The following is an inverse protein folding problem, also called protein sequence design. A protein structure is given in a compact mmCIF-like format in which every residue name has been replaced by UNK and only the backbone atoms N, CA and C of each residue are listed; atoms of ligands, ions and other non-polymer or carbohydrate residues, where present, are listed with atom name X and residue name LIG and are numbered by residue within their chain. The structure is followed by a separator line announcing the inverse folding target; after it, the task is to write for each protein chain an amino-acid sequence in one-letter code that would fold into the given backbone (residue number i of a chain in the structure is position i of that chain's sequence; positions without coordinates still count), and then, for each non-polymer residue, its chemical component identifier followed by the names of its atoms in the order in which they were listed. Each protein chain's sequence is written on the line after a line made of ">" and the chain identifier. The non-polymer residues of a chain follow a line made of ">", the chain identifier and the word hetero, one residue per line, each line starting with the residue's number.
data_IF_547533551076
#
_entry.id   IF_547533551076
#
_cell.length_a   1.000
_cell.length_b   1.000
_cell.length_c   1.000
_cell.angle_alpha   90.00
_cell.angle_beta   90.00
_cell.angle_gamma   90.00
#
_symmetry.space_group_name_H-M   'P 1'
#
loop_
_entity.id
_entity.type
_entity.pdbx_description
1 polymer ?
#
# COMPACT_ATOMS: atom_id res chain seq x y z
N UNK A 1 -28.42 -19.82 -63.22
CA UNK A 1 -28.50 -20.05 -61.90
C UNK A 1 -27.82 -18.99 -61.62
N UNK A 2 -28.91 -17.79 -60.48
CA UNK A 2 -28.37 -16.98 -59.55
C UNK A 2 -27.38 -15.88 -59.90
N UNK A 3 -28.34 -14.24 -59.91
CA UNK A 3 -27.61 -13.09 -59.70
C UNK A 3 -27.44 -13.29 -58.30
N UNK A 4 -26.50 -12.46 -57.93
CA UNK A 4 -25.96 -11.24 -56.56
C UNK A 4 -25.07 -10.16 -57.24
N UNK A 5 -25.32 -9.13 -56.82
CA UNK A 5 -24.33 -7.55 -56.40
C UNK A 5 -23.27 -7.53 -55.22
N UNK A 6 -22.81 -7.38 -54.93
CA UNK A 6 -21.65 -6.97 -53.94
C UNK A 6 -20.67 -5.35 -54.87
N UNK A 7 -21.41 -4.51 -54.81
CA UNK A 7 -21.12 -3.12 -53.14
C UNK A 7 -19.66 -3.20 -52.63
N UNK A 8 -18.94 -2.02 -54.23
CA UNK A 8 -17.86 -1.48 -53.51
C UNK A 8 -17.71 -0.60 -52.27
N UNK A 9 -17.84 -1.05 -51.02
CA UNK A 9 -17.93 -0.75 -50.13
C UNK A 9 -16.50 0.63 -50.10
N UNK A 10 -16.87 1.76 -50.03
CA UNK A 10 -16.02 3.12 -49.96
C UNK A 10 -15.37 2.99 -48.69
N UNK A 11 -13.70 3.34 -48.68
CA UNK A 11 -13.00 3.50 -47.48
C UNK A 11 -12.21 4.29 -48.16
N UNK A 12 -12.38 5.90 -48.24
CA UNK A 12 -11.77 7.24 -48.41
C UNK A 12 -10.33 6.74 -47.75
N UNK A 13 -9.59 7.02 -48.43
CA UNK A 13 -8.26 7.83 -47.61
C UNK A 13 -8.76 8.82 -46.83
N UNK A 14 -8.44 8.92 -46.02
CA UNK A 14 -8.85 10.14 -44.91
C UNK A 14 -7.60 10.33 -44.57
N UNK A 15 -6.89 11.23 -44.93
CA UNK A 15 -5.45 11.45 -44.79
C UNK A 15 -5.39 12.49 -43.78
N UNK A 16 -4.83 11.90 -42.60
CA UNK A 16 -4.58 12.23 -41.31
C UNK A 16 -3.77 13.89 -41.69
N UNK A 17 -3.06 14.27 -42.78
CA UNK A 17 -2.68 15.91 -43.03
C UNK A 17 -3.31 16.56 -42.54
N UNK A 18 -4.87 17.15 -43.28
CA UNK A 18 -5.52 18.01 -42.88
C UNK A 18 -6.08 18.78 -41.81
N UNK A 19 -6.43 17.97 -40.87
CA UNK A 19 -6.71 17.84 -39.38
C UNK A 19 -5.65 19.02 -38.74
N UNK A 20 -4.13 18.43 -38.97
CA UNK A 20 -3.13 18.54 -38.40
C UNK A 20 -3.30 20.18 -38.81
N UNK A 21 -3.54 20.85 -39.65
CA UNK A 21 -2.80 22.15 -40.46
C UNK A 21 -3.73 22.81 -40.24
N UNK A 22 -5.40 22.59 -40.18
CA UNK A 22 -6.19 23.23 -39.89
C UNK A 22 -6.08 23.52 -38.17
N UNK A 23 -5.31 22.88 -37.12
CA UNK A 23 -5.12 23.65 -36.03
C UNK A 23 -3.97 24.27 -36.37
N UNK A 24 -2.82 23.89 -36.89
CA UNK A 24 -1.69 24.99 -37.15
C UNK A 24 -1.99 26.51 -37.63
N UNK A 25 -3.02 26.31 -38.50
CA UNK A 25 -3.24 27.71 -38.75
C UNK A 25 -4.23 28.32 -38.39
N UNK A 26 -5.71 27.54 -37.19
CA UNK A 26 -5.79 28.46 -36.57
C UNK A 26 -5.00 28.88 -35.25
N UNK A 27 -3.65 28.36 -35.09
CA UNK A 27 -2.81 28.97 -34.13
C UNK A 27 -2.00 29.91 -34.66
N UNK A 28 -1.55 29.84 -36.06
CA UNK A 28 -0.74 30.48 -36.88
C UNK A 28 -1.46 32.52 -36.87
N UNK A 29 -3.48 31.92 -37.27
CA UNK A 29 -4.02 33.44 -37.15
C UNK A 29 -4.33 33.98 -35.75
N UNK A 30 -4.30 32.90 -34.44
CA UNK A 30 -4.48 33.66 -33.08
C UNK A 30 -3.09 34.39 -32.90
N UNK A 31 -2.03 33.89 -33.03
CA UNK A 31 -0.46 34.61 -33.06
C UNK A 31 -0.35 35.04 -33.83
N UNK A 32 -0.77 35.70 -35.10
CA UNK A 32 -0.62 37.01 -35.44
C UNK A 32 -1.79 37.97 -34.93
N UNK A 33 -2.82 37.79 -34.41
CA UNK A 33 -3.70 38.70 -34.08
C UNK A 33 -3.62 38.92 -32.36
N UNK A 34 -2.68 38.33 -31.69
CA UNK A 34 -2.04 38.86 -30.73
C UNK A 34 -0.48 39.50 -30.82
N UNK A 35 -0.03 39.82 -31.68
CA UNK A 35 1.10 40.98 -32.01
C UNK A 35 0.61 42.30 -31.88
N UNK A 36 -0.37 43.00 -31.80
CA UNK A 36 0.37 44.07 -31.59
C UNK A 36 -0.81 44.16 -29.88
N UNK A 37 -0.30 45.15 -29.11
CA UNK A 37 -0.74 45.84 -27.58
C UNK A 37 -0.19 44.79 -26.29
N UNK A 38 0.24 45.29 -25.69
CA UNK A 38 0.58 44.83 -24.27
C UNK A 38 0.16 44.16 -23.01
N UNK A 39 0.22 43.59 -22.54
CA UNK A 39 -0.26 42.64 -20.91
C UNK A 39 -1.68 42.49 -21.37
N UNK A 40 -1.29 41.04 -21.48
CA UNK A 40 -2.55 39.98 -20.91
C UNK A 40 -2.21 38.35 -19.87
N UNK A 41 -2.59 39.12 -18.48
CA UNK A 41 -2.57 38.03 -17.74
C UNK A 41 -3.33 36.82 -17.86
N UNK A 42 -2.84 35.88 -18.29
CA UNK A 42 -3.44 34.58 -18.93
C UNK A 42 -3.97 33.87 -17.60
N UNK A 43 -5.38 34.21 -17.31
CA UNK A 43 -5.86 33.23 -15.96
C UNK A 43 -6.91 32.32 -16.85
N UNK A 44 -6.69 31.15 -16.95
CA UNK A 44 -7.93 30.29 -17.84
C UNK A 44 -7.66 29.40 -16.22
N UNK A 45 -9.01 28.80 -16.06
CA UNK A 45 -9.76 27.92 -15.22
C UNK A 45 -8.79 26.35 -16.28
N UNK A 46 -8.50 25.55 -15.21
CA UNK A 46 -8.48 24.01 -16.04
C UNK A 46 -9.87 23.41 -16.70
N UNK A 47 -9.72 23.98 -17.88
CA UNK A 47 -10.30 22.92 -19.06
C UNK A 47 -10.23 21.27 -18.99
N UNK A 48 -11.19 20.31 -18.55
CA UNK A 48 -11.18 19.04 -18.72
C UNK A 48 -11.62 18.76 -19.68
N UNK A 49 -10.41 18.60 -20.51
CA UNK A 49 -10.23 17.74 -21.97
C UNK A 49 -9.53 16.30 -21.58
N UNK A 50 -10.56 15.31 -22.06
CA UNK A 50 -10.60 13.89 -21.21
C UNK A 50 -9.21 13.31 -22.89
N UNK A 51 -8.21 13.49 -22.49
CA UNK A 51 -6.98 13.04 -22.88
C UNK A 51 -5.89 13.36 -22.31
N UNK A 52 -5.46 14.45 -21.82
CA UNK A 52 -4.10 15.43 -21.04
C UNK A 52 -4.50 16.02 -19.86
N UNK A 53 -3.58 15.67 -19.02
CA UNK A 53 -3.30 16.64 -17.59
C UNK A 53 -2.55 17.51 -17.86
N UNK A 54 -2.91 19.15 -17.51
CA UNK A 54 -2.51 20.02 -17.57
C UNK A 54 -2.13 20.45 -16.41
N UNK A 55 -1.32 21.36 -15.69
CA UNK A 55 -1.07 21.80 -14.57
C UNK A 55 -0.44 23.17 -15.08
N UNK A 56 -1.04 24.10 -14.04
CA UNK A 56 -0.66 25.05 -14.10
C UNK A 56 0.77 25.42 -13.03
N UNK A 57 1.86 26.25 -13.61
CA UNK A 57 3.06 26.24 -12.83
C UNK A 57 2.89 27.60 -12.12
N UNK A 58 2.57 27.80 -10.98
CA UNK A 58 1.83 29.72 -10.41
C UNK A 58 3.64 30.37 -10.28
N UNK A 59 4.53 29.92 -10.68
CA UNK A 59 5.59 30.86 -10.95
C UNK A 59 6.45 30.55 -12.17
N UNK A 60 6.73 32.21 -13.03
CA UNK A 60 7.32 31.95 -14.15
C UNK A 60 8.92 31.21 -14.09
N UNK A 61 9.31 30.43 -14.98
CA UNK A 61 10.33 29.59 -14.59
C UNK A 61 11.27 29.71 -15.91
N UNK A 62 12.42 30.12 -16.38
CA UNK A 62 13.46 30.22 -17.08
C UNK A 62 14.22 28.71 -17.58
N UNK A 63 13.71 28.22 -18.61
CA UNK A 63 14.64 26.67 -18.70
C UNK A 63 15.59 27.14 -19.73
N UNK A 64 16.95 26.82 -19.65
CA UNK A 64 17.60 26.91 -20.51
C UNK A 64 17.83 25.84 -21.49
N UNK A 65 17.77 25.94 -22.99
CA UNK A 65 18.47 24.59 -23.54
C UNK A 65 19.76 24.23 -23.56
N UNK A 66 19.64 23.81 -22.63
CA UNK A 66 21.52 23.07 -22.41
C UNK A 66 21.11 21.26 -22.54
N UNK A 67 20.13 20.23 -22.70
CA UNK A 67 19.94 19.59 -22.89
C UNK A 67 20.02 18.52 -21.26
N UNK A 68 19.74 20.12 -19.83
CA UNK A 68 19.77 19.55 -18.63
C UNK A 68 18.45 19.21 -18.17
N UNK A 69 17.99 18.13 -17.40
CA UNK A 69 16.95 17.96 -17.19
C UNK A 69 16.76 18.89 -15.60
N UNK A 70 15.53 19.48 -15.70
CA UNK A 70 15.44 20.86 -15.01
C UNK A 70 13.87 20.18 -14.10
N UNK A 71 14.14 20.36 -12.76
CA UNK A 71 12.88 20.02 -11.96
C UNK A 71 11.98 21.38 -11.48
N UNK A 72 10.90 21.31 -12.13
CA UNK A 72 9.65 22.83 -11.26
C UNK A 72 9.09 21.56 -10.60
N UNK A 73 8.40 23.18 -9.07
CA UNK A 73 7.49 22.96 -8.49
C UNK A 73 6.12 22.77 -9.16
N UNK A 74 5.70 22.15 -9.23
CA UNK A 74 4.07 22.66 -10.02
C UNK A 74 3.21 22.75 -8.74
N UNK A 75 3.22 22.49 -7.95
CA UNK A 75 2.48 22.22 -6.74
C UNK A 75 2.70 21.98 -5.42
N UNK A 76 2.46 22.57 -4.15
CA UNK A 76 2.51 22.09 -3.03
C UNK A 76 1.15 22.29 -1.82
N UNK A 77 1.21 21.32 -1.92
CA UNK A 77 -0.50 20.53 -1.16
C UNK A 77 0.00 20.24 0.36
N UNK A 78 -0.74 20.68 1.54
CA UNK A 78 -1.10 19.79 2.26
C UNK A 78 -2.03 18.83 2.73
N UNK A 79 -2.00 18.00 2.74
CA UNK A 79 -2.67 16.83 2.83
C UNK A 79 -2.94 16.51 4.37
N UNK A 80 -4.30 15.98 4.97
CA UNK A 80 -4.90 15.03 6.04
C UNK A 80 -3.95 13.76 6.15
N UNK A 81 -3.06 13.26 7.30
CA UNK A 81 -2.30 12.17 7.36
C UNK A 81 -2.69 11.03 8.34
N UNK A 82 -2.89 10.03 8.59
CA UNK A 82 -2.78 9.04 9.75
C UNK A 82 -1.56 8.07 10.16
N UNK A 83 -1.51 7.89 10.94
CA UNK A 83 -0.17 6.77 11.26
C UNK A 83 -0.60 5.51 11.68
N UNK A 84 -0.27 4.79 11.16
CA UNK A 84 0.14 3.13 11.38
C UNK A 84 0.79 3.21 11.51
N UNK A 85 0.94 1.76 12.49
CA UNK A 85 2.14 0.61 13.07
C UNK A 85 2.24 -0.40 12.87
N UNK A 86 2.79 -1.38 11.86
CA UNK A 86 2.95 -2.62 11.50
C UNK A 86 3.94 -3.84 12.02
N UNK A 87 3.92 -4.80 12.35
CA UNK A 87 5.28 -5.56 13.29
C UNK A 87 4.68 -7.30 12.58
N UNK A 88 5.27 -8.01 11.93
CA UNK A 88 5.70 -9.01 11.95
C UNK A 88 6.93 -9.76 12.30
N UNK A 89 6.55 -10.09 14.04
CA UNK A 89 7.99 -10.67 15.16
C UNK A 89 8.15 -11.87 14.51
N UNK A 90 7.97 -12.57 13.81
CA UNK A 90 8.75 -13.66 13.45
C UNK A 90 9.09 -13.92 12.48
N UNK A 91 9.11 -12.23 11.05
CA UNK A 91 10.16 -11.79 10.49
C UNK A 91 11.58 -10.87 10.61
N UNK A 92 10.80 -9.78 11.37
CA UNK A 92 11.60 -9.11 12.09
C UNK A 92 11.18 -7.88 13.46
N UNK A 93 11.43 -8.44 14.19
CA UNK A 93 11.40 -8.09 16.03
C UNK A 93 11.12 -6.72 16.01
N UNK A 94 10.67 -5.59 14.86
CA UNK A 94 10.23 -3.81 14.71
C UNK A 94 9.30 -3.50 14.32
N UNK A 95 8.63 -2.37 14.88
CA UNK A 95 7.72 -1.58 14.30
C UNK A 95 7.88 -1.10 13.58
N UNK A 96 7.11 -0.98 11.98
CA UNK A 96 7.29 -0.45 10.92
C UNK A 96 6.45 0.75 10.93
N UNK A 97 6.57 2.16 10.99
CA UNK A 97 5.95 3.10 10.58
C UNK A 97 5.33 3.49 9.40
N UNK A 98 3.61 3.99 9.27
CA UNK A 98 3.15 3.74 7.43
C UNK A 98 2.58 5.25 7.77
N UNK A 99 2.18 5.91 6.93
CA UNK A 99 1.37 7.17 6.53
C UNK A 99 0.34 6.79 5.50
N UNK A 100 -0.91 6.76 6.36
CA UNK A 100 -2.12 6.42 5.27
C UNK A 100 -2.27 7.90 5.13
N UNK A 101 -2.59 8.73 3.68
CA UNK A 101 -2.99 9.99 3.16
C UNK A 101 -3.93 9.83 2.13
N UNK A 102 -4.86 10.77 2.54
CA UNK A 102 -6.07 10.75 1.67
C UNK A 102 -5.89 11.91 0.45
N UNK A 103 -6.02 11.68 -0.53
CA UNK A 103 -6.33 12.55 -1.48
C UNK A 103 -7.35 13.21 -1.58
N UNK A 104 -7.30 14.99 -0.84
CA UNK A 104 -8.21 15.81 -0.81
C UNK A 104 -8.11 16.54 -1.79
N UNK A 105 -7.25 16.68 -2.84
CA UNK A 105 -7.38 17.93 -3.73
C UNK A 105 -8.39 17.50 -4.88
N UNK A 106 -8.66 18.38 -5.49
CA UNK A 106 -9.55 18.49 -6.86
C UNK A 106 -9.36 17.69 -7.88
N UNK A 107 -7.74 17.34 -8.00
CA UNK A 107 -7.20 16.85 -9.00
C UNK A 107 -6.43 15.50 -8.89
N UNK A 108 -6.18 14.40 -9.97
CA UNK A 108 -5.94 13.14 -9.65
C UNK A 108 -4.11 13.44 -9.35
N UNK A 109 -3.65 13.03 -8.21
CA UNK A 109 -2.01 13.03 -7.80
C UNK A 109 -1.74 11.88 -9.61
N UNK A 110 -0.25 12.62 -9.86
CA UNK A 110 -0.29 11.77 -11.13
C UNK A 110 1.20 10.54 -10.69
N UNK A 111 1.05 9.04 -11.33
CA UNK A 111 2.15 8.15 -10.89
C UNK A 111 3.75 8.59 -10.89
N UNK A 112 4.16 8.18 -10.02
CA UNK A 112 5.88 8.61 -10.45
C UNK A 112 6.65 8.22 -9.14
N UNK A 113 7.87 8.77 -9.42
CA UNK A 113 8.71 8.34 -8.24
C UNK A 113 8.66 9.40 -7.30
N UNK A 114 8.46 9.64 -5.91
CA UNK A 114 8.52 10.19 -4.56
C UNK A 114 9.37 9.67 -3.60
N UNK A 115 10.18 10.79 -3.24
CA UNK A 115 10.87 10.85 -2.07
C UNK A 115 10.21 10.75 -0.81
N UNK A 116 10.08 10.17 0.04
CA UNK A 116 9.62 10.14 1.22
C UNK A 116 10.48 11.14 2.67
N UNK A 117 9.76 12.09 3.12
CA UNK A 117 10.85 12.86 3.85
C UNK A 117 10.16 12.57 5.68
N UNK A 118 11.08 12.50 6.63
CA UNK A 118 10.34 12.41 7.85
C UNK A 118 11.06 13.20 8.80
N UNK A 119 10.78 14.22 9.24
CA UNK A 119 11.95 14.93 9.95
C UNK A 119 12.77 15.47 9.95
N UNK A 120 12.55 16.32 8.59
CA UNK A 120 13.39 16.50 7.74
C UNK A 120 14.67 15.75 7.16
N UNK A 121 14.30 14.26 7.24
CA UNK A 121 15.35 13.32 7.14
C UNK A 121 14.63 12.79 5.98
N UNK A 122 15.81 12.27 5.04
CA UNK A 122 15.18 11.02 3.94
C UNK A 122 14.98 9.60 4.74
N UNK A 123 13.64 9.21 4.19
CA UNK A 123 13.44 7.51 4.59
C UNK A 123 13.64 6.83 3.31
N UNK A 124 12.80 6.87 2.62
CA UNK A 124 12.63 6.42 1.37
C UNK A 124 12.24 6.90 -0.14
N UNK A 125 12.68 6.42 -1.47
CA UNK A 125 11.97 6.07 -2.43
C UNK A 125 10.68 5.30 -2.53
N UNK A 126 9.73 5.88 -3.16
CA UNK A 126 8.65 5.08 -3.25
C UNK A 126 8.31 5.56 -4.64
N UNK A 127 7.57 4.22 -5.57
CA UNK A 127 6.61 4.77 -6.72
C UNK A 127 5.18 5.25 -6.35
N UNK A 128 4.49 6.49 -6.57
CA UNK A 128 2.84 6.36 -6.37
C UNK A 128 2.31 6.17 -6.97
N UNK A 129 1.50 5.15 -7.57
CA UNK A 129 1.10 5.67 -8.45
C UNK A 129 -0.33 6.61 -8.48
N UNK A 130 -1.07 6.46 -9.56
CA UNK A 130 -2.32 7.45 -10.12
C UNK A 130 -3.56 7.12 -9.03
N UNK A 131 -3.38 8.45 -8.14
CA UNK A 131 -4.16 8.85 -6.76
C UNK A 131 -5.40 9.77 -7.29
N UNK A 132 -6.84 9.26 -7.48
CA UNK A 132 -7.49 9.93 -7.78
C UNK A 132 -8.15 11.03 -6.41
N UNK A 133 -8.80 11.74 -6.90
CA UNK A 133 -9.60 12.37 -5.58
C UNK A 133 -10.63 11.65 -4.63
N UNK A 134 -10.36 11.53 -3.42
CA UNK A 134 -10.91 10.97 -2.18
C UNK A 134 -10.04 9.77 -2.17
N UNK A 135 -9.27 9.11 -3.03
CA UNK A 135 -8.66 7.84 -2.75
C UNK A 135 -7.28 8.12 -1.78
N UNK A 136 -6.75 7.05 -0.50
CA UNK A 136 -6.22 7.02 -0.02
C UNK A 136 -4.96 6.03 -0.45
N UNK A 137 -3.64 6.35 -0.53
CA UNK A 137 -2.60 6.23 -0.29
C UNK A 137 -1.32 6.09 0.94
N UNK A 138 -0.20 4.92 0.65
CA UNK A 138 0.23 4.75 1.56
C UNK A 138 1.77 5.13 1.85
N UNK A 139 2.33 5.14 2.51
CA UNK A 139 3.41 5.74 2.34
C UNK A 139 4.61 5.08 3.56
N UNK A 140 5.21 3.73 3.32
CA UNK A 140 6.41 3.47 4.75
C UNK A 140 6.99 4.32 4.95
N UNK A 141 7.21 4.90 6.60
CA UNK A 141 8.16 5.58 7.17
C UNK A 141 9.16 5.16 7.29
N UNK A 142 9.38 3.89 7.24
CA UNK A 142 10.26 2.59 8.00
C UNK A 142 10.05 2.17 9.34
N UNK A 143 11.42 1.91 10.01
CA UNK A 143 11.24 1.54 11.59
C UNK A 143 11.01 2.34 13.14
N UNK A 144 9.80 2.74 13.17
CA UNK A 144 10.02 3.74 14.49
C UNK A 144 10.40 2.64 15.79
N UNK A 145 12.15 3.36 16.20
CA UNK A 145 12.99 2.95 17.50
C UNK A 145 11.65 3.14 18.11
N UNK A 146 10.94 3.33 18.81
CA UNK A 146 9.98 4.26 19.61
C UNK A 146 9.09 3.27 20.79
N UNK A 147 8.94 2.33 19.65
CA UNK A 147 7.92 0.96 20.13
C UNK A 147 8.89 -0.50 19.83
N UNK A 148 9.09 -0.72 21.37
CA UNK A 148 9.62 -1.85 21.51
C UNK A 148 8.81 -3.30 21.64
N UNK A 149 9.49 -3.74 20.43
CA UNK A 149 9.31 -5.39 20.19
C UNK A 149 10.12 -6.26 20.86
N UNK A 150 9.65 -7.52 21.52
CA UNK A 150 10.36 -8.41 22.32
C UNK A 150 9.70 -9.66 21.61
N UNK A 151 10.21 -10.63 20.40
CA UNK A 151 10.26 -11.77 20.35
C UNK A 151 10.72 -13.24 21.21
N UNK A 152 10.09 -13.71 21.88
CA UNK A 152 10.60 -14.45 22.76
C UNK A 152 10.99 -15.87 21.97
N UNK A 153 12.00 -16.75 22.79
CA UNK A 153 12.04 -17.93 22.08
C UNK A 153 10.98 -18.89 22.32
N UNK A 154 10.41 -19.63 21.25
CA UNK A 154 8.77 -20.05 21.60
C UNK A 154 9.48 -21.84 21.99
N UNK A 155 8.18 -22.34 23.12
CA UNK A 155 8.62 -23.27 23.42
C UNK A 155 7.45 -24.38 22.65
N UNK A 156 8.21 -25.45 21.89
CA UNK A 156 6.96 -26.66 21.94
C UNK A 156 6.93 -27.60 22.32
N UNK A 157 6.13 -28.38 23.10
CA UNK A 157 5.95 -29.72 23.30
C UNK A 157 5.62 -30.50 22.95
N UNK A 158 5.51 -31.84 23.11
CA UNK A 158 5.47 -33.12 22.27
C UNK A 158 4.95 -33.85 23.38
N UNK A 159 3.74 -34.48 22.74
CA UNK A 159 2.51 -35.41 23.63
C UNK A 159 2.23 -36.45 22.91
N UNK A 160 1.63 -37.90 23.08
CA UNK A 160 1.41 -38.75 22.77
C UNK A 160 -0.10 -38.35 22.99
N UNK A 161 -1.05 -38.44 22.52
CA UNK A 161 -2.81 -38.79 22.86
C UNK A 161 -3.47 -39.55 21.73
N UNK A 162 -4.44 -39.91 22.79
CA UNK A 162 -5.17 -40.59 21.99
C UNK A 162 -5.52 -42.48 22.63
N UNK A 163 -6.50 -42.71 22.83
CA UNK A 163 -6.73 -44.45 23.86
C UNK A 163 -6.53 -45.49 22.61
N UNK A 164 -7.44 -45.08 21.31
CA UNK A 164 -7.61 -46.03 20.60
C UNK A 164 -6.32 -45.96 19.21
N UNK A 165 -6.09 -44.58 18.64
CA UNK A 165 -5.03 -44.44 17.94
C UNK A 165 -4.53 -43.22 18.57
N UNK A 166 -3.09 -43.60 18.58
CA UNK A 166 -1.74 -43.17 18.93
C UNK A 166 -1.79 -41.89 18.18
N UNK A 167 -1.90 -40.54 18.20
CA UNK A 167 -1.33 -39.26 17.75
C UNK A 167 -0.70 -38.68 18.38
N UNK A 168 -0.19 -37.77 17.84
CA UNK A 168 1.08 -36.87 18.35
C UNK A 168 0.47 -35.16 18.06
N UNK A 169 0.30 -35.05 19.40
CA UNK A 169 0.00 -33.13 20.39
C UNK A 169 1.36 -32.59 20.14
N UNK A 170 1.86 -31.56 18.87
CA UNK A 170 2.57 -30.67 19.31
C UNK A 170 1.69 -29.30 19.45
N UNK A 171 2.69 -29.14 20.98
CA UNK A 171 1.93 -27.56 21.24
C UNK A 171 3.30 -26.13 21.15
N UNK A 172 2.66 -25.51 20.64
CA UNK A 172 3.92 -24.37 20.46
C UNK A 172 3.40 -23.10 20.96
N UNK A 173 4.02 -22.66 21.63
CA UNK A 173 3.90 -21.36 22.94
C UNK A 173 4.77 -20.25 22.29
N UNK A 174 4.37 -18.94 22.13
CA UNK A 174 5.12 -17.77 21.27
C UNK A 174 4.58 -16.44 22.60
N UNK A 175 5.20 -15.95 22.75
CA UNK A 175 5.29 -14.59 23.53
C UNK A 175 5.52 -13.32 22.33
N UNK A 176 5.02 -12.47 22.14
CA UNK A 176 5.65 -11.18 21.65
C UNK A 176 5.13 -10.03 22.52
N UNK A 177 6.15 -9.08 23.01
CA UNK A 177 6.44 -8.53 24.04
C UNK A 177 5.93 -7.00 23.22
N UNK A 178 5.27 -6.48 23.76
CA UNK A 178 5.52 -5.00 23.26
C UNK A 178 5.18 -3.72 24.45
N UNK A 179 5.90 -2.74 23.79
CA UNK A 179 6.63 -1.46 24.91
C UNK A 179 6.06 -0.65 23.61
N UNK A 180 5.31 0.78 24.27
CA UNK A 180 5.64 2.13 23.68
C UNK A 180 6.23 2.79 24.38
N UNK A 181 7.45 3.15 23.78
CA UNK A 181 7.87 4.09 24.78
C UNK A 181 8.29 5.57 24.42
N UNK A 182 7.12 6.03 23.54
CA UNK A 182 6.38 7.62 23.24
C UNK A 182 5.88 7.80 25.01
N UNK A 183 6.34 9.48 24.98
CA UNK A 183 5.92 9.88 26.31
C UNK A 183 4.21 10.28 26.10
N UNK A 184 3.96 10.70 25.28
CA UNK A 184 2.59 11.57 25.60
C UNK A 184 1.64 11.01 23.94
N UNK A 185 2.18 9.91 23.27
CA UNK A 185 0.92 9.52 21.88
C UNK A 185 1.27 7.89 22.34
N UNK A 186 -0.45 7.37 21.89
CA UNK A 186 -0.82 6.50 22.09
C UNK A 186 -0.70 6.21 20.61
N UNK A 187 -0.35 4.71 20.34
CA UNK A 187 0.06 4.28 19.61
C UNK A 187 -0.99 2.87 18.53
N UNK A 188 -1.23 3.11 17.51
CA UNK A 188 -2.10 1.82 17.07
C UNK A 188 -1.12 0.99 16.05
N UNK A 189 -0.96 -0.30 16.84
CA UNK A 189 -0.12 -1.29 16.20
C UNK A 189 -0.57 -2.51 15.48
N UNK A 190 -0.77 -2.50 14.95
CA UNK A 190 -0.99 -4.25 14.19
C UNK A 190 0.14 -5.25 13.87
N UNK A 191 -0.43 -6.41 15.05
CA UNK A 191 0.76 -7.28 15.06
C UNK A 191 0.30 -8.31 14.10
N UNK A 192 0.90 -8.65 13.06
CA UNK A 192 0.96 -10.34 12.21
C UNK A 192 1.81 -11.53 12.54
N UNK A 193 1.65 -12.63 13.22
CA UNK A 193 2.19 -13.67 13.11
C UNK A 193 1.62 -14.72 11.95
N UNK A 194 2.30 -15.53 11.68
CA UNK A 194 2.12 -16.85 11.05
C UNK A 194 1.71 -18.16 11.80
N UNK A 195 0.13 -18.63 11.56
CA UNK A 195 -0.63 -19.69 11.70
C UNK A 195 -0.21 -21.01 10.53
N UNK A 196 0.67 -22.36 11.15
CA UNK A 196 0.46 -22.96 10.07
C UNK A 196 -0.58 -23.51 9.90
N UNK A 197 -0.66 -23.58 8.14
CA UNK A 197 -2.00 -24.30 7.72
C UNK A 197 -1.93 -25.86 7.25
N UNK A 198 -3.31 -26.24 7.24
CA UNK A 198 -2.95 -28.06 7.25
C UNK A 198 -2.83 -28.55 5.77
N UNK A 199 -2.07 -29.22 5.14
CA UNK A 199 -2.44 -29.21 3.73
C UNK A 199 -2.86 -30.62 3.48
N UNK A 200 -3.14 -31.81 4.63
CA UNK A 200 -3.66 -33.17 4.40
C UNK A 200 -4.83 -32.85 6.26
N UNK A 201 -5.72 -33.37 5.53
CA UNK A 201 -7.13 -33.90 6.88
C UNK A 201 -6.71 -34.45 7.61
N UNK A 202 -5.57 -35.16 8.02
CA UNK A 202 -5.31 -35.99 9.15
C UNK A 202 -5.04 -35.37 10.20
N UNK A 203 -4.14 -33.82 9.35
CA UNK A 203 -3.20 -32.48 10.56
C UNK A 203 -3.97 -32.15 10.67
N UNK A 204 -4.71 -31.61 12.20
CA UNK A 204 -5.16 -30.60 12.61
C UNK A 204 -4.55 -29.88 13.45
N UNK A 205 -5.21 -28.54 13.17
CA UNK A 205 -4.33 -27.49 13.59
C UNK A 205 -5.40 -26.35 14.35
N UNK A 206 -4.94 -26.53 15.41
CA UNK A 206 -6.22 -25.18 16.52
C UNK A 206 -5.09 -24.25 17.37
N UNK A 207 -5.79 -22.99 17.08
CA UNK A 207 -5.61 -21.92 18.16
C UNK A 207 -5.97 -21.71 18.88
N UNK A 208 -5.05 -22.05 19.92
CA UNK A 208 -5.70 -22.05 21.40
C UNK A 208 -5.83 -21.16 22.02
N UNK A 209 -4.61 -19.72 22.00
CA UNK A 209 -4.47 -18.63 22.71
C UNK A 209 -3.86 -17.80 21.13
N UNK A 210 -4.75 -16.85 20.73
CA UNK A 210 -5.93 -15.74 21.67
C UNK A 210 -7.00 -16.42 20.92
N UNK A 211 -8.41 -15.91 21.69
CA UNK A 211 -9.42 -16.68 21.34
C UNK A 211 -10.16 -16.12 19.94
N UNK A 212 -9.60 -16.48 18.62
CA UNK A 212 -10.18 -16.04 17.51
C UNK A 212 -11.88 -16.35 17.15
N UNK A 213 -12.15 -16.79 17.95
CA UNK A 213 -13.75 -16.98 18.02
C UNK A 213 -14.74 -15.92 18.85
N UNK A 214 -13.87 -15.12 19.58
CA UNK A 214 -14.32 -14.26 19.90
C UNK A 214 -15.18 -13.09 19.36
N UNK A 215 -15.70 -11.94 19.88
CA UNK A 215 -16.15 -10.69 19.34
C UNK A 215 -14.90 -9.71 19.07
N UNK A 216 -15.63 -8.96 18.42
CA UNK A 216 -14.91 -7.88 17.64
C UNK A 216 -14.24 -6.84 18.78
N UNK A 217 -12.88 -6.71 18.37
CA UNK A 217 -11.69 -6.42 19.37
C UNK A 217 -10.31 -6.86 19.56
N UNK A 218 -10.54 -8.40 19.94
CA UNK A 218 -9.48 -9.35 19.69
C UNK A 218 -8.94 -10.21 18.48
N UNK A 219 -7.92 -10.74 18.29
CA UNK A 219 -7.26 -10.94 17.47
C UNK A 219 -8.05 -12.12 16.60
N UNK A 220 -7.70 -11.82 15.02
CA UNK A 220 -8.44 -12.23 13.95
C UNK A 220 -7.54 -13.27 13.47
N UNK A 221 -8.15 -14.39 12.67
CA UNK A 221 -6.99 -15.08 11.60
C UNK A 221 -7.92 -14.85 10.57
N UNK A 222 -6.80 -14.39 9.42
CA UNK A 222 -7.29 -14.16 8.33
C UNK A 222 -7.56 -15.14 7.16
N UNK A 223 -7.93 -14.96 6.02
CA UNK A 223 -7.97 -15.94 5.08
C UNK A 223 -6.76 -16.73 4.69
N UNK A 224 -5.53 -16.05 4.84
CA UNK A 224 -3.92 -16.28 4.52
C UNK A 224 -3.40 -16.89 5.81
N UNK A 225 -4.23 -17.39 6.90
CA UNK A 225 -3.71 -17.91 7.75
C UNK A 225 -2.90 -17.16 9.17
N UNK A 226 -2.93 -15.63 8.63
CA UNK A 226 -1.80 -14.63 9.90
C UNK A 226 -2.87 -14.44 10.79
N UNK A 227 -2.91 -14.82 12.14
CA UNK A 227 -3.03 -13.95 13.09
C UNK A 227 -2.97 -12.50 13.26
N UNK A 228 -4.00 -11.71 13.05
CA UNK A 228 -3.93 -10.02 13.28
C UNK A 228 -4.34 -9.61 14.54
N UNK A 229 -3.32 -9.37 15.15
CA UNK A 229 -3.70 -7.88 16.49
C UNK A 229 -3.98 -6.88 16.35
N UNK A 230 -4.66 -6.08 16.13
CA UNK A 230 -5.20 -4.74 16.45
C UNK A 230 -5.08 -4.00 17.66
N UNK A 231 -3.69 -3.88 18.10
CA UNK A 231 -3.52 -3.24 19.55
C UNK A 231 -3.57 -1.74 19.61
N UNK A 232 -4.16 -1.00 20.58
CA UNK A 232 -4.05 0.62 20.90
C UNK A 232 -2.95 -0.12 22.24
N UNK A 233 -1.58 1.16 22.12
CA UNK A 233 -0.87 1.45 23.35
C UNK A 233 -0.64 2.31 23.62
N UNK A 234 -1.13 2.96 25.07
CA UNK A 234 -0.97 4.19 25.37
C UNK A 234 0.40 4.50 25.81
N UNK A 235 0.57 5.52 26.09
CA UNK A 235 2.15 6.18 26.65
C UNK A 235 2.84 5.19 27.53
N UNK A 236 3.84 4.46 27.28
CA UNK A 236 4.78 3.99 28.49
C UNK A 236 4.30 2.61 28.75
N UNK A 237 2.97 2.24 28.48
CA UNK A 237 1.84 0.66 27.85
C UNK A 237 2.93 -0.16 27.49
N UNK A 238 3.12 -1.64 28.45
CA UNK A 238 3.26 -2.89 28.28
C UNK A 238 2.95 -3.87 27.69
N UNK A 239 2.67 -4.90 26.70
CA UNK A 239 1.40 -5.53 26.69
C UNK A 239 2.06 -6.80 26.02
N UNK A 240 1.75 -7.76 26.14
CA UNK A 240 2.17 -9.54 25.98
C UNK A 240 0.88 -9.70 25.27
N UNK A 241 1.27 -10.11 24.16
CA UNK A 241 0.82 -10.95 22.94
C UNK A 241 0.62 -12.48 23.50
N UNK A 242 0.41 -13.15 23.50
CA UNK A 242 0.11 -14.79 24.02
C UNK A 242 -0.19 -15.51 22.68
N UNK A 243 0.46 -16.46 21.95
CA UNK A 243 0.20 -17.10 20.16
C UNK A 243 0.17 -18.63 21.35
N UNK A 244 -0.49 -19.10 20.76
CA UNK A 244 -0.54 -21.14 21.46
C UNK A 244 -1.57 -21.25 20.72
N UNK A 245 -0.68 -22.70 19.12
CA UNK A 245 -1.56 -23.49 18.99
C UNK A 245 -1.09 -24.86 18.80
N UNK A 246 -1.98 -25.99 18.89
CA UNK A 246 -1.62 -27.14 18.46
C UNK A 246 -1.53 -27.72 17.12
N UNK A 247 -0.72 -28.83 17.08
CA UNK A 247 -0.83 -29.08 15.80
C UNK A 247 -0.93 -31.03 16.36
N UNK A 248 -1.89 -31.72 16.10
CA UNK A 248 -2.42 -32.78 16.14
C UNK A 248 -2.04 -33.83 14.67
N UNK A 249 -1.55 -34.60 14.85
CA UNK A 249 -1.42 -35.59 13.61
C UNK A 249 -0.56 -37.22 13.53
N UNK A 250 -1.30 -38.06 12.90
CA UNK A 250 -0.80 -39.27 13.39
C UNK A 250 0.67 -40.01 13.67
N UNK A 251 0.47 -40.95 14.54
CA UNK A 251 1.93 -40.61 15.31
C UNK A 251 2.94 -41.79 14.49
N UNK A 252 2.44 -42.22 12.96
CA UNK A 252 3.36 -42.98 12.15
C UNK A 252 4.08 -41.88 11.58
N UNK A 253 3.76 -40.89 11.11
CA UNK A 253 3.96 -39.76 10.38
C UNK A 253 4.82 -38.82 10.65
N UNK A 254 5.59 -38.26 10.17
CA UNK A 254 6.24 -36.88 10.69
C UNK A 254 5.87 -35.43 10.13
N UNK A 255 5.61 -34.51 10.73
CA UNK A 255 5.65 -32.96 9.97
C UNK A 255 6.02 -32.42 9.56
N UNK A 256 6.37 -31.37 8.85
CA UNK A 256 7.28 -30.70 8.24
C UNK A 256 7.14 -29.29 7.77
N UNK A 257 7.20 -28.23 8.10
CA UNK A 257 7.19 -27.19 8.01
C UNK A 257 7.77 -26.41 6.44
N UNK A 258 6.61 -25.64 5.74
CA UNK A 258 7.46 -25.67 4.19
C UNK A 258 6.74 -24.18 4.44
N UNK A 259 8.13 -23.00 4.22
CA UNK A 259 7.40 -21.91 4.36
C UNK A 259 6.82 -21.55 2.58
N UNK A 260 5.95 -21.42 2.43
CA UNK A 260 4.87 -20.69 0.66
C UNK A 260 5.53 -19.21 0.66
N UNK A 261 6.31 -19.48 -0.17
CA UNK A 261 7.51 -17.76 -0.96
C UNK A 261 5.83 -17.14 -1.47
#
# INVERSE_FOLDING_TARGET
>A
MYEASEEDMGFGSFDCNEMADAAALHRYNTAQLSRSSEENSVSTPSVENLMSTCFSVPRAVTIPSNGVEHKVLVVMVDLTSSFTHECVPSRCASAFLSAVVTNTTTFPLPPGDAAVYLNSGFVAKTHLRSVPPGEEFRCSLGVDPSIKVDYKTPTTTHEQVGFMSKSTLITHEQIVSLRNAKVTQSVQITVREQIPKSTDEKIKICVVSPDVRGKQGEAKLNKDHNLEWPVVLAPGQHTDLSIKYTIEHPASESVSFKLTP
#
